data_IF_863273549787
#
_entry.id   IF_863273549787
#
_cell.length_a   1.000
_cell.length_b   1.000
_cell.length_c   1.000
_cell.angle_alpha   90.00
_cell.angle_beta   90.00
_cell.angle_gamma   90.00
#
_symmetry.space_group_name_H-M   'P 1'
#
loop_
_entity.id
_entity.type
_entity.pdbx_description
1 polymer ?
#
# COMPACT_ATOMS: atom_id res chain seq x y z
N UNK A 1 3.41 -19.60 -5.06
CA UNK A 1 3.26 -19.38 -3.40
C UNK A 1 3.26 -17.54 -3.49
N UNK A 2 2.32 -16.94 -2.84
CA UNK A 2 2.28 -15.99 -2.85
C UNK A 2 1.37 -15.39 -1.24
N UNK A 3 2.91 -14.87 -0.67
CA UNK A 3 2.41 -14.24 1.16
C UNK A 3 1.80 -12.55 0.78
N UNK A 4 1.17 -12.24 1.54
CA UNK A 4 0.46 -11.35 2.41
C UNK A 4 1.28 -10.68 3.67
N UNK A 5 1.48 -9.17 3.62
CA UNK A 5 1.97 -8.74 4.44
C UNK A 5 1.24 -7.41 4.86
N UNK A 6 0.33 -7.08 5.77
CA UNK A 6 -0.73 -6.48 6.80
C UNK A 6 -0.29 -5.74 7.98
N UNK A 7 0.49 -4.34 7.68
CA UNK A 7 0.98 -3.57 8.67
C UNK A 7 -0.69 -3.04 9.19
N UNK A 8 -0.92 -3.17 10.77
CA UNK A 8 -1.56 -2.63 11.33
C UNK A 8 -0.96 -1.64 12.51
N UNK A 9 -2.06 -0.55 13.13
CA UNK A 9 -2.19 0.39 14.42
C UNK A 9 -3.66 0.42 14.68
N UNK A 10 -3.55 -0.72 15.74
CA UNK A 10 -5.32 -0.43 16.07
C UNK A 10 -5.19 0.53 17.46
N UNK A 11 -6.10 1.55 16.92
CA UNK A 11 -6.54 2.49 18.18
C UNK A 11 -7.70 2.65 18.49
N UNK A 12 -8.60 2.04 17.30
CA UNK A 12 -10.07 2.34 17.70
C UNK A 12 -10.88 1.10 17.31
N UNK A 13 -12.29 0.59 17.84
CA UNK A 13 -13.26 -0.45 17.10
C UNK A 13 -13.48 -0.57 15.94
N UNK A 14 -13.32 1.10 15.22
CA UNK A 14 -13.02 1.06 13.35
C UNK A 14 -11.94 0.42 12.66
N UNK A 15 -10.61 0.69 13.93
CA UNK A 15 -9.61 -0.51 13.11
C UNK A 15 -9.74 -1.47 13.17
N UNK A 16 -10.42 -2.40 14.38
CA UNK A 16 -11.33 -3.49 14.66
C UNK A 16 -11.78 -4.11 13.53
N UNK A 17 -12.53 -3.17 13.23
CA UNK A 17 -13.58 -3.44 12.33
C UNK A 17 -13.30 -3.57 10.88
N UNK A 18 -12.51 -2.36 10.53
CA UNK A 18 -12.12 -2.70 9.11
C UNK A 18 -10.93 -3.94 9.26
N UNK A 19 -9.91 -4.04 9.78
CA UNK A 19 -8.63 -5.14 10.16
C UNK A 19 -9.89 -6.74 9.95
N UNK A 20 -10.80 -6.97 10.43
CA UNK A 20 -11.62 -8.38 10.33
C UNK A 20 -12.70 -8.18 9.08
N UNK A 21 -13.05 -6.74 8.36
CA UNK A 21 -13.40 -6.96 7.10
C UNK A 21 -12.52 -7.08 6.34
N UNK A 22 -11.35 -6.78 6.31
CA UNK A 22 -10.10 -6.85 5.30
C UNK A 22 -9.92 -8.42 5.71
N UNK A 23 -9.94 -8.85 6.69
CA UNK A 23 -9.20 -10.77 6.70
C UNK A 23 -10.34 -11.87 6.07
N UNK A 24 -11.76 -11.35 6.75
CA UNK A 24 -13.34 -12.22 5.83
C UNK A 24 -12.60 -12.43 4.37
N UNK A 25 -12.49 -10.66 3.51
CA UNK A 25 -11.73 -10.81 2.15
C UNK A 25 -10.55 -12.02 1.84
N UNK A 26 -9.82 -11.42 2.52
CA UNK A 26 -8.86 -12.73 2.38
C UNK A 26 -8.80 -14.02 2.60
N UNK A 27 -10.03 -14.45 3.72
CA UNK A 27 -10.51 -15.58 3.10
C UNK A 27 -11.08 -16.17 2.24
N UNK A 28 -11.74 -15.66 1.59
CA UNK A 28 -12.77 -15.33 0.06
C UNK A 28 -11.91 -15.30 -0.81
N UNK A 29 -10.75 -15.43 -1.03
CA UNK A 29 -9.99 -15.01 -1.74
C UNK A 29 -10.19 -16.32 -3.15
N UNK A 30 -9.93 -16.44 -4.43
CA UNK A 30 -10.11 -17.54 -5.34
C UNK A 30 -9.02 -18.06 -5.53
N UNK A 31 -7.35 -17.34 -5.13
CA UNK A 31 -6.13 -18.08 -4.53
C UNK A 31 -5.99 -17.73 -3.21
N UNK A 32 -5.64 -18.59 -2.76
CA UNK A 32 -5.46 -18.58 -1.28
C UNK A 32 -3.83 -17.90 -1.27
N UNK A 33 -3.86 -17.28 -0.11
CA UNK A 33 -2.38 -17.13 0.30
C UNK A 33 -1.67 -18.10 0.78
N UNK A 34 -0.24 -18.57 1.02
CA UNK A 34 0.39 -19.32 1.28
C UNK A 34 0.97 -19.24 2.89
N UNK A 35 0.90 -18.10 2.89
CA UNK A 35 0.64 -17.01 4.63
C UNK A 35 0.38 -15.65 4.44
N UNK A 36 -0.07 -15.20 5.31
CA UNK A 36 -0.39 -13.85 5.77
C UNK A 36 -0.19 -13.52 7.19
N UNK A 37 0.50 -12.50 6.97
CA UNK A 37 1.03 -12.00 8.18
C UNK A 37 0.70 -10.69 8.79
N UNK A 38 0.02 -10.56 9.91
CA UNK A 38 -0.62 -9.53 10.33
C UNK A 38 0.42 -8.43 11.25
N UNK A 39 0.76 -7.86 11.08
CA UNK A 39 2.56 -6.89 12.10
C UNK A 39 1.86 -5.84 12.68
N UNK A 40 1.16 -6.08 13.64
CA UNK A 40 1.00 -5.25 14.53
C UNK A 40 2.21 -4.32 15.28
N UNK A 41 2.17 -2.86 14.96
CA UNK A 41 2.94 -2.15 15.70
C UNK A 41 2.64 -1.33 16.64
N UNK A 42 2.91 -2.34 17.40
CA UNK A 42 2.51 -1.84 18.76
C UNK A 42 1.03 -1.15 19.18
N UNK A 43 -0.21 -1.86 18.36
CA UNK A 43 -1.03 -1.31 18.53
C UNK A 43 -1.55 -0.79 20.50
N UNK A 44 -1.80 0.40 20.72
CA UNK A 44 -2.20 0.73 21.78
C UNK A 44 -3.76 0.09 22.60
N UNK A 45 -4.61 -0.62 21.77
CA UNK A 45 -5.45 -1.42 21.87
C UNK A 45 -5.58 -2.67 21.82
N UNK A 46 -5.96 -3.44 23.12
CA UNK A 46 -6.01 -4.99 22.78
C UNK A 46 -7.28 -4.72 22.33
N UNK A 47 -7.06 -5.91 21.55
CA UNK A 47 -7.87 -6.93 20.32
C UNK A 47 -7.17 -8.57 20.24
N UNK A 48 -8.33 -9.05 19.40
CA UNK A 48 -7.83 -10.15 19.27
C UNK A 48 -8.72 -11.07 17.33
N UNK A 49 -8.06 -11.56 16.97
CA UNK A 49 -8.22 -12.05 15.96
C UNK A 49 -8.51 -13.65 15.80
N UNK A 50 -9.84 -13.98 15.64
CA UNK A 50 -9.90 -15.30 15.35
C UNK A 50 -10.00 -16.29 14.06
N UNK A 51 -9.14 -15.72 13.19
CA UNK A 51 -8.65 -16.10 12.01
C UNK A 51 -7.43 -17.60 12.27
N UNK A 52 -7.39 -18.40 12.06
CA UNK A 52 -6.69 -19.64 11.52
C UNK A 52 -5.56 -19.57 10.62
N UNK A 53 -6.09 -18.54 9.74
CA UNK A 53 -4.97 -19.11 8.33
C UNK A 53 -3.95 -17.66 8.33
N UNK A 54 -3.99 -16.80 9.57
CA UNK A 54 -2.99 -15.65 9.98
C UNK A 54 -1.69 -16.01 10.97
N UNK A 55 -0.79 -15.33 11.16
CA UNK A 55 0.42 -15.52 11.49
C UNK A 55 -0.27 -13.54 11.85
N UNK A 56 -0.35 -13.57 13.36
CA UNK A 56 -0.13 -12.36 14.07
C UNK A 56 1.31 -12.01 15.00
N UNK A 57 2.02 -11.21 14.56
CA UNK A 57 3.01 -10.19 15.43
C UNK A 57 2.91 -9.07 15.90
N UNK A 58 2.81 -8.88 17.08
CA UNK A 58 2.82 -7.92 17.52
C UNK A 58 4.37 -7.22 17.99
N UNK A 59 4.94 -6.44 17.66
CA UNK A 59 5.83 -5.43 18.14
C UNK A 59 6.51 -4.89 19.34
N UNK A 60 6.96 -5.20 19.89
CA UNK A 60 6.94 -4.68 21.23
C UNK A 60 7.27 -2.81 21.94
N UNK A 61 7.73 -2.07 19.74
CA UNK A 61 7.64 -0.59 20.11
C UNK A 61 6.87 -0.37 18.90
N UNK A 62 6.34 0.80 18.43
CA UNK A 62 5.91 1.75 17.39
C UNK A 62 7.14 2.10 16.18
N UNK A 63 7.45 1.44 15.14
CA UNK A 63 8.19 2.07 14.61
C UNK A 63 7.95 2.38 13.06
N UNK A 64 6.44 2.20 12.78
CA UNK A 64 5.91 3.27 11.60
C UNK A 64 5.81 1.57 10.70
N UNK A 65 4.54 1.87 9.82
CA UNK A 65 4.51 1.26 8.96
C UNK A 65 5.86 0.63 7.50
N UNK A 66 6.61 1.45 7.59
CA UNK A 66 8.31 1.01 6.73
C UNK A 66 8.66 0.21 7.47
N UNK A 67 8.83 -0.40 8.98
CA UNK A 67 9.78 -0.90 9.93
C UNK A 67 8.52 -2.42 9.82
N UNK A 68 7.41 -2.00 9.98
CA UNK A 68 6.28 -3.58 9.95
C UNK A 68 6.26 -4.13 8.55
N UNK A 69 6.52 -2.77 7.75
CA UNK A 69 6.42 -4.11 5.93
C UNK A 69 7.48 -4.73 6.03
N UNK A 70 8.75 -4.24 6.23
CA UNK A 70 9.74 -4.83 6.44
C UNK A 70 10.16 -6.52 6.95
N UNK A 71 9.71 -6.13 8.12
CA UNK A 71 9.50 -7.45 8.83
C UNK A 71 8.98 -8.32 8.47
N UNK A 72 7.52 -8.28 7.95
CA UNK A 72 6.86 -9.16 7.05
C UNK A 72 7.84 -9.64 5.80
N UNK A 73 8.21 -8.58 4.83
CA UNK A 73 9.23 -9.11 4.14
C UNK A 73 10.00 -10.05 4.34
N UNK A 74 11.22 -9.67 5.63
CA UNK A 74 11.93 -10.74 6.28
C UNK A 74 11.48 -12.03 6.54
N UNK A 75 9.82 -12.20 6.99
CA UNK A 75 9.96 -13.55 7.23
C UNK A 75 8.98 -13.92 5.71
N UNK A 76 8.51 -13.36 5.38
CA UNK A 76 8.29 -13.99 3.61
C UNK A 76 9.73 -14.80 3.09
N UNK A 77 10.50 -14.20 2.95
CA UNK A 77 11.65 -14.49 2.00
C UNK A 77 12.08 -15.68 3.03
N UNK A 78 12.18 -15.60 4.10
CA UNK A 78 12.74 -17.30 4.68
C UNK A 78 11.73 -18.18 4.86
N UNK A 79 10.97 -17.81 4.48
CA UNK A 79 9.55 -18.80 3.96
C UNK A 79 9.63 -19.46 2.44
N UNK A 80 10.63 -18.39 1.56
CA UNK A 80 10.74 -18.85 -0.04
C UNK A 80 9.38 -18.37 -0.60
N UNK A 81 8.68 -17.08 -0.30
CA UNK A 81 7.68 -16.94 -0.96
C UNK A 81 8.37 -16.53 -2.32
N UNK A 82 7.38 -16.71 -3.44
CA UNK A 82 7.76 -16.04 -4.74
C UNK A 82 7.04 -14.91 -4.70
N UNK A 83 5.89 -14.14 -4.26
CA UNK A 83 5.42 -12.98 -4.58
C UNK A 83 5.00 -12.70 -3.05
N UNK A 84 5.60 -11.65 -2.78
CA UNK A 84 4.93 -10.95 -1.90
C UNK A 84 4.17 -9.75 -2.24
N UNK A 85 2.81 -9.79 -1.34
CA UNK A 85 1.61 -8.79 -1.69
C UNK A 85 1.63 -7.44 -0.36
N UNK A 86 1.28 -6.88 -0.34
CA UNK A 86 0.94 -6.01 0.30
C UNK A 86 -0.51 -5.10 0.25
N UNK A 87 -1.14 -5.30 1.40
CA UNK A 87 -2.69 -4.21 1.70
C UNK A 87 -2.63 -3.60 3.30
N UNK A 88 -3.30 -2.43 3.39
CA UNK A 88 -3.66 -1.91 4.63
C UNK A 88 -4.46 -2.37 5.26
N UNK A 89 -4.59 -2.51 6.51
CA UNK A 89 -5.65 -2.90 7.22
C UNK A 89 -7.06 -2.25 7.48
N UNK A 90 -7.30 -1.36 6.83
CA UNK A 90 -8.62 -0.56 6.06
C UNK A 90 -9.16 -1.07 4.73
N UNK A 91 -8.59 -1.86 4.31
CA UNK A 91 -9.11 -2.19 2.97
C UNK A 91 -9.76 -3.47 2.98
N UNK A 92 -10.60 -3.76 1.70
CA UNK A 92 -11.60 -4.96 1.51
C UNK A 92 -10.76 -5.22 0.38
N UNK A 93 -10.39 -6.32 0.18
CA UNK A 93 -9.96 -7.15 -1.60
C UNK A 93 -11.00 -7.58 -2.46
N UNK A 94 -10.99 -7.12 -3.27
CA UNK A 94 -11.22 -8.03 -4.56
C UNK A 94 -11.39 -10.05 -4.23
N UNK A 95 -12.30 -10.69 -4.73
CA UNK A 95 -11.75 -12.14 -4.40
C UNK A 95 -11.26 -12.29 -5.78
N UNK A 96 -10.43 -11.90 -6.51
CA UNK A 96 -9.85 -12.54 -7.28
C UNK A 96 -8.41 -11.50 -7.11
N UNK A 97 -8.30 -10.95 -6.00
CA UNK A 97 -7.40 -9.98 -5.77
C UNK A 97 -5.94 -10.47 -6.15
N UNK A 98 -5.96 -11.53 -5.42
CA UNK A 98 -4.29 -12.65 -5.46
C UNK A 98 -4.04 -13.16 -6.63
N UNK A 99 -5.21 -13.74 -7.29
CA UNK A 99 -4.99 -14.54 -8.12
C UNK A 99 -4.08 -13.03 -9.59
N UNK A 100 -5.38 -12.32 -9.46
CA UNK A 100 -4.92 -10.83 -10.29
C UNK A 100 -3.59 -10.74 -10.30
N UNK A 101 -3.59 -10.18 -9.17
CA UNK A 101 -1.82 -9.98 -8.44
C UNK A 101 -0.65 -11.06 -8.72
N UNK A 102 -0.89 -11.87 -8.70
CA UNK A 102 0.31 -13.04 -8.82
C UNK A 102 0.05 -13.61 -10.97
N UNK A 103 -0.70 -13.81 -11.42
CA UNK A 103 -0.68 -13.91 -12.96
C UNK A 103 0.07 -13.06 -13.32
N UNK A 104 -0.04 -11.22 -12.84
CA UNK A 104 0.85 -10.30 -13.62
C UNK A 104 2.00 -10.71 -13.54
N UNK A 105 2.45 -10.48 -12.36
CA UNK A 105 3.53 -11.35 -12.12
C UNK A 105 4.65 -12.45 -12.37
N UNK A 106 3.60 -13.34 -12.52
CA UNK A 106 3.65 -14.56 -13.13
C UNK A 106 4.21 -14.52 -14.87
N UNK A 107 3.02 -13.74 -15.46
CA UNK A 107 2.90 -13.77 -16.94
C UNK A 107 4.10 -12.44 -17.92
N UNK A 108 4.57 -11.70 -16.93
CA UNK A 108 5.21 -10.55 -17.27
C UNK A 108 6.74 -9.99 -16.57
N UNK A 109 7.32 -9.34 -17.29
CA UNK A 109 8.61 -9.30 -17.02
C UNK A 109 8.84 -8.04 -15.88
N UNK A 110 7.30 -7.52 -15.68
CA UNK A 110 7.73 -6.55 -14.33
C UNK A 110 8.27 -6.81 -13.03
N UNK A 111 9.02 -6.14 -11.95
CA UNK A 111 9.54 -6.58 -10.81
C UNK A 111 8.39 -6.71 -9.26
N UNK A 112 7.58 -5.48 -10.11
CA UNK A 112 6.21 -5.26 -9.08
C UNK A 112 5.48 -4.76 -10.20
N UNK A 113 3.82 -4.84 -8.95
CA UNK A 113 2.73 -4.53 -9.81
C UNK A 113 1.62 -3.66 -8.80
N UNK A 114 1.41 -2.69 -9.29
CA UNK A 114 -0.04 -2.09 -8.47
C UNK A 114 -1.61 -2.28 -9.31
N UNK A 115 -2.40 -1.96 -8.23
CA UNK A 115 -3.83 -2.99 -8.54
C UNK A 115 -4.86 -1.61 -8.73
N UNK A 116 -6.02 -1.56 -8.73
CA UNK A 116 -7.22 -0.31 -9.03
C UNK A 116 -7.43 -0.39 -8.08
N UNK A 117 -7.10 0.95 -7.18
CA UNK A 117 -8.15 1.36 -6.12
C UNK A 117 -8.95 2.01 -5.79
N UNK A 118 -10.29 1.66 -5.24
CA UNK A 118 -11.44 2.43 -5.37
C UNK A 118 -11.93 2.90 -3.81
N UNK A 119 -12.34 3.94 -3.36
CA UNK A 119 -13.08 3.69 -2.06
C UNK A 119 -14.30 3.14 -1.61
N UNK A 120 -14.02 2.75 -0.34
CA UNK A 120 -14.90 2.19 0.32
C UNK A 120 -16.32 2.99 0.32
N UNK A 121 -16.20 4.02 1.18
CA UNK A 121 -17.02 5.14 1.48
C UNK A 121 -17.83 5.34 0.13
N UNK A 122 -19.28 6.29 0.60
CA UNK A 122 -19.78 7.16 0.18
C UNK A 122 -20.30 8.25 -0.15
N UNK A 123 -19.52 9.24 0.15
CA UNK A 123 -19.37 10.18 0.91
C UNK A 123 -18.96 11.38 0.12
N UNK A 124 -18.80 12.65 -0.70
CA UNK A 124 -18.60 13.39 -1.35
C UNK A 124 -17.27 13.36 -1.63
N UNK A 125 -16.29 12.68 -0.59
CA UNK A 125 -14.41 12.65 -0.24
C UNK A 125 -14.25 11.66 -0.75
N UNK A 126 -15.11 10.56 -1.09
CA UNK A 126 -14.63 9.61 -1.34
C UNK A 126 -14.73 9.29 -2.99
N UNK A 127 -15.75 10.21 -3.55
CA UNK A 127 -15.58 10.65 -4.92
C UNK A 127 -14.69 11.07 -5.39
N UNK A 128 -14.44 12.15 -4.26
CA UNK A 128 -13.10 13.24 -4.69
C UNK A 128 -11.51 12.39 -4.78
N UNK A 129 -11.51 11.05 -3.87
CA UNK A 129 -10.42 10.63 -4.45
C UNK A 129 -10.88 9.23 -5.25
N UNK A 130 -11.53 9.01 -5.33
CA UNK A 130 -12.03 7.89 -7.02
C UNK A 130 -11.63 8.62 -8.37
N UNK A 131 -12.22 10.21 -8.37
CA UNK A 131 -11.97 11.05 -9.20
C UNK A 131 -10.98 11.31 -9.43
N UNK A 132 -9.86 11.38 -8.27
CA UNK A 132 -8.60 12.22 -8.62
C UNK A 132 -7.19 10.88 -8.57
N UNK A 133 -7.97 9.89 -8.70
CA UNK A 133 -6.82 8.79 -8.27
C UNK A 133 -6.58 8.61 -7.55
N UNK A 134 -6.22 9.19 -6.07
CA UNK A 134 -5.19 9.44 -5.24
C UNK A 134 -4.95 8.32 -4.67
N UNK A 135 -5.17 7.01 -4.78
CA UNK A 135 -4.35 5.73 -4.36
C UNK A 135 -4.19 4.60 -5.65
N UNK A 136 -4.66 5.51 -7.29
CA UNK A 136 -4.64 4.85 -7.84
C UNK A 136 -3.08 5.41 -8.60
N UNK A 137 -2.58 4.39 -9.25
CA UNK A 137 -1.60 4.76 -10.85
C UNK A 137 -2.05 5.33 -11.59
N UNK A 138 -2.28 6.86 -11.23
CA UNK A 138 -2.95 7.92 -12.24
C UNK A 138 -1.56 8.97 -12.49
N UNK A 139 -0.10 8.07 -12.08
CA UNK A 139 1.13 8.34 -12.56
C UNK A 139 1.43 7.26 -13.37
N UNK A 140 0.51 6.80 -14.19
CA UNK A 140 0.79 5.94 -15.22
C UNK A 140 1.71 6.50 -16.38
N UNK A 141 2.69 6.10 -17.03
CA UNK A 141 3.59 6.42 -17.83
C UNK A 141 2.60 6.75 -19.04
N UNK A 142 2.57 7.73 -20.24
CA UNK A 142 1.87 7.78 -21.47
C UNK A 142 2.15 6.43 -22.14
N UNK A 143 0.84 5.67 -22.41
CA UNK A 143 1.52 4.48 -23.67
C UNK A 143 2.30 3.53 -23.56
N UNK A 144 2.41 3.21 -21.86
CA UNK A 144 2.99 2.31 -21.21
C UNK A 144 2.08 2.02 -20.26
N UNK A 145 2.15 0.59 -20.03
CA UNK A 145 1.85 -0.16 -18.69
C UNK A 145 2.39 0.01 -17.60
N UNK A 146 3.30 1.10 -17.21
CA UNK A 146 3.67 1.05 -16.27
C UNK A 146 3.48 2.36 -15.14
N UNK A 147 3.93 2.26 -13.99
CA UNK A 147 3.25 3.14 -12.79
C UNK A 147 4.85 4.19 -12.65
N UNK A 148 4.63 4.98 -12.32
CA UNK A 148 5.90 5.73 -11.10
C UNK A 148 5.65 5.26 -10.05
N UNK A 149 4.86 5.01 -9.54
CA UNK A 149 4.60 4.72 -7.76
C UNK A 149 3.30 3.67 -8.09
N UNK A 150 3.10 3.48 -6.53
CA UNK A 150 1.79 2.82 -6.31
C UNK A 150 1.79 2.76 -5.02
N UNK A 151 1.09 2.97 -3.90
CA UNK A 151 0.58 3.19 -3.00
C UNK A 151 0.60 1.47 -2.53
N UNK A 152 1.42 1.14 -1.65
CA UNK A 152 2.17 0.15 -0.90
C UNK A 152 0.25 -0.93 -0.51
N UNK A 153 -0.72 0.31 -0.13
CA UNK A 153 -1.93 -0.86 0.09
C UNK A 153 -2.45 -1.45 -0.73
N UNK A 154 -1.40 -1.40 -2.06
CA UNK A 154 -2.20 -2.31 -3.49
C UNK A 154 -0.99 -2.40 -4.26
N UNK A 155 -0.32 -2.71 -3.80
CA UNK A 155 0.96 -3.25 -4.36
C UNK A 155 1.66 -4.57 -3.83
N UNK A 156 2.53 -5.11 -4.63
CA UNK A 156 3.43 -6.44 -4.83
C UNK A 156 4.47 -6.38 -5.19
N UNK A 157 5.28 -7.22 -5.41
CA UNK A 157 6.61 -7.54 -5.74
C UNK A 157 7.40 -9.12 -5.94
N UNK A 158 7.75 -9.40 -6.94
CA UNK A 158 8.71 -10.72 -6.93
C UNK A 158 9.67 -10.83 -5.61
N UNK A 159 9.84 -12.06 -5.16
CA UNK A 159 10.98 -12.20 -4.07
C UNK A 159 11.71 -11.66 -4.05
N UNK A 160 12.66 -11.78 -4.94
CA UNK A 160 13.91 -11.27 -5.93
C UNK A 160 14.14 -9.82 -5.73
N UNK A 161 12.99 -8.87 -5.81
CA UNK A 161 12.76 -7.89 -5.89
C UNK A 161 12.88 -7.21 -4.76
N UNK A 162 11.76 -7.84 -3.51
CA UNK A 162 11.70 -7.57 -2.57
C UNK A 162 13.31 -7.58 -1.59
N UNK A 163 13.86 -9.03 -2.00
CA UNK A 163 15.12 -8.92 -0.98
C UNK A 163 16.24 -7.75 -1.52
N UNK A 164 16.19 -6.90 -2.50
CA UNK A 164 16.81 -6.23 -3.02
C UNK A 164 16.35 -4.28 -2.37
N UNK A 165 15.34 -4.33 -2.72
CA UNK A 165 14.56 -3.28 -2.13
C UNK A 165 13.32 -3.04 -0.79
N UNK A 166 14.14 -2.55 -0.08
CA UNK A 166 13.15 -2.55 1.25
C UNK A 166 12.39 -1.45 1.52
N UNK A 167 11.51 -1.26 2.28
CA UNK A 167 10.92 0.96 2.71
C UNK A 167 12.08 1.09 3.35
N UNK A 168 12.11 2.37 3.37
CA UNK A 168 13.09 3.28 4.19
C UNK A 168 12.42 3.56 5.46
N UNK A 169 13.01 2.81 6.60
CA UNK A 169 12.43 2.96 8.22
C UNK A 169 12.27 4.48 8.71
N UNK A 170 13.68 5.26 7.63
CA UNK A 170 13.09 7.17 8.28
C UNK A 170 12.66 7.62 8.23
N UNK A 171 11.33 7.06 7.13
CA UNK A 171 9.97 7.48 7.37
C UNK A 171 8.82 7.77 8.48
N UNK A 172 9.04 8.08 9.51
CA UNK A 172 8.48 7.80 10.68
C UNK A 172 6.75 7.49 10.85
N UNK A 173 6.29 8.24 9.98
CA UNK A 173 4.98 8.01 9.75
C UNK A 173 4.20 7.48 8.07
N UNK A 174 2.90 6.49 7.87
CA UNK A 174 2.46 6.13 6.71
C UNK A 174 2.30 7.99 5.68
N UNK A 175 3.12 7.82 4.62
CA UNK A 175 3.22 8.46 4.34
C UNK A 175 4.51 8.90 3.15
N UNK A 176 4.88 8.82 2.08
CA UNK A 176 6.38 8.78 1.13
C UNK A 176 7.09 7.49 1.29
N UNK A 177 7.25 6.99 2.22
CA UNK A 177 7.92 5.44 2.11
C UNK A 177 7.60 4.43 0.55
N UNK A 178 6.17 4.44 0.60
CA UNK A 178 6.16 3.92 -1.20
C UNK A 178 6.81 4.65 -1.93
N UNK A 179 6.51 5.62 -2.14
CA UNK A 179 6.79 6.76 -3.21
C UNK A 179 8.39 6.15 -3.39
N UNK A 180 9.20 6.56 -2.10
CA UNK A 180 10.28 6.45 -1.99
C UNK A 180 10.88 5.11 -2.43
N UNK A 181 10.07 3.92 -2.07
CA UNK A 181 10.17 2.64 -2.27
C UNK A 181 10.76 2.20 -3.76
N UNK A 182 9.14 2.95 -4.45
CA UNK A 182 9.31 2.58 -5.98
C UNK A 182 9.94 3.17 -6.97
N UNK A 183 10.61 4.57 -6.45
CA UNK A 183 11.80 5.27 -7.04
C UNK A 183 12.99 4.63 -6.77
N UNK A 184 13.04 3.91 -6.05
CA UNK A 184 14.68 3.38 -5.80
C UNK A 184 14.44 1.78 -7.03
N UNK A 185 13.21 1.05 -6.58
CA UNK A 185 13.11 0.17 -7.37
C UNK A 185 12.86 0.11 -8.71
N UNK A 186 12.75 1.33 -8.97
CA UNK A 186 12.72 1.75 -11.03
C UNK A 186 13.96 1.62 -11.24
N UNK A 187 15.05 2.14 -10.71
CA UNK A 187 16.27 2.14 -11.31
C UNK A 187 16.49 0.77 -11.56
N UNK A 188 16.01 -0.40 -11.28
CA UNK A 188 16.61 -1.59 -12.10
C UNK A 188 15.26 -2.78 -12.20
N UNK A 189 13.92 -2.28 -11.68
CA UNK A 189 12.62 -3.13 -12.20
C UNK A 189 11.48 -2.01 -12.93
N UNK A 190 10.88 -3.12 -13.37
CA UNK A 190 9.46 -1.86 -14.05
C UNK A 190 8.70 -2.27 -13.08
N UNK A 191 7.70 -1.08 -12.94
CA UNK A 191 6.08 -1.40 -12.07
C UNK A 191 5.42 -1.47 -12.95
N UNK A 192 4.53 -2.55 -12.76
CA UNK A 192 3.66 -2.55 -13.53
C UNK A 192 1.69 -2.38 -13.43
N UNK A 193 1.18 -1.86 -14.15
CA UNK A 193 -0.35 -1.75 -13.80
C UNK A 193 -1.39 -2.84 -13.80
N UNK A 194 -2.02 -3.91 -12.82
CA UNK A 194 -3.24 -4.56 -13.48
C UNK A 194 -4.73 -4.06 -12.55
N UNK A 195 -5.41 -3.26 -13.67
CA UNK A 195 -6.77 -2.67 -13.63
C UNK A 195 -7.56 -4.63 -12.90
N UNK A 196 -7.48 -5.29 -13.04
CA UNK A 196 -8.40 -6.51 -12.88
C UNK A 196 -7.74 -6.97 -10.96
N UNK A 197 -6.76 -6.33 -10.70
CA UNK A 197 -6.81 -6.46 -9.19
C UNK A 197 -6.96 -5.39 -8.62
N UNK A 198 -8.66 -5.37 -8.16
CA UNK A 198 -9.51 -4.26 -7.37
C UNK A 198 -9.38 -4.73 -5.76
N UNK A 199 -9.32 -3.50 -5.21
CA UNK A 199 -9.91 -3.11 -3.49
C UNK A 199 -10.23 -1.72 -3.60
N UNK A 200 -11.09 -1.67 -2.46
CA UNK A 200 -11.89 -0.99 -1.82
C UNK A 200 -10.98 -0.51 -0.36
N UNK A 201 -10.45 0.98 -0.25
CA UNK A 201 -9.74 1.42 1.10
C UNK A 201 -10.94 2.24 1.57
N UNK A 202 -10.91 2.11 2.82
CA UNK A 202 -11.80 3.06 3.64
C UNK A 202 -11.17 4.04 4.21
N UNK A 203 -10.90 5.36 3.93
CA UNK A 203 -10.99 6.54 4.59
C UNK A 203 -11.35 6.88 5.59
N UNK A 204 -12.69 6.22 6.22
CA UNK A 204 -13.41 6.66 7.59
C UNK A 204 -13.97 7.88 7.93
N UNK A 205 -14.39 8.06 6.22
CA UNK A 205 -15.55 9.23 6.50
C UNK A 205 -16.65 8.96 6.62
N UNK A 206 -17.28 9.02 8.03
CA UNK A 206 -18.50 8.82 8.54
C UNK A 206 -19.80 9.45 7.41
N UNK A 207 -19.37 10.53 7.30
CA UNK A 207 -20.92 11.34 6.61
C UNK A 207 -19.62 12.27 5.94
N UNK A 208 -20.68 13.03 4.89
CA UNK A 208 -20.28 14.21 4.11
C UNK A 208 -19.85 15.55 5.11
N UNK A 209 -20.72 15.42 6.35
CA UNK A 209 -20.67 16.41 7.52
C UNK A 209 -19.53 16.67 8.50
N UNK A 210 -19.46 15.33 8.94
CA UNK A 210 -18.08 15.22 9.60
C UNK A 210 -17.17 14.62 9.21
N UNK A 211 -17.29 13.91 8.32
CA UNK A 211 -16.05 13.75 7.19
C UNK A 211 -15.09 14.77 6.86
N UNK A 212 -15.67 16.20 6.62
CA UNK A 212 -14.67 17.25 6.18
C UNK A 212 -13.36 17.60 7.37
N UNK A 213 -13.58 17.48 8.43
CA UNK A 213 -12.33 17.65 9.21
C UNK A 213 -11.08 16.54 9.20
N UNK A 214 -11.90 15.23 8.94
CA UNK A 214 -10.48 13.83 8.47
C UNK A 214 -10.10 14.46 7.47
N UNK A 215 -10.89 14.76 6.11
CA UNK A 215 -10.53 14.88 4.83
C UNK A 215 -9.83 16.43 4.63
N UNK A 216 -9.71 16.97 5.53
CA UNK A 216 -8.23 18.33 6.08
C UNK A 216 -7.23 17.90 6.70
N UNK A 217 -7.31 17.10 7.60
CA UNK A 217 -6.22 16.12 8.61
C UNK A 217 -5.52 15.03 7.70
N UNK A 218 -6.45 14.65 6.66
CA UNK A 218 -5.21 13.75 5.67
C UNK A 218 -4.43 14.71 4.46
N UNK A 219 -5.24 15.48 4.03
CA UNK A 219 -4.76 16.47 3.54
C UNK A 219 -3.80 17.28 3.90
N UNK A 220 -3.50 17.04 5.03
CA UNK A 220 -2.53 18.35 6.07
C UNK A 220 -1.42 17.08 5.87
N UNK A 221 -1.71 15.95 6.46
CA UNK A 221 -0.98 14.66 6.66
C UNK A 221 -0.33 14.47 5.05
N UNK A 222 -0.56 13.98 4.21
CA UNK A 222 -0.21 13.63 2.62
C UNK A 222 1.42 15.06 2.30
N UNK A 223 0.93 16.23 2.58
CA UNK A 223 1.82 17.66 2.33
C UNK A 223 2.38 17.72 3.49
N UNK A 224 2.52 17.58 4.36
CA UNK A 224 3.81 16.94 5.05
C UNK A 224 5.01 16.12 4.92
N UNK A 225 4.50 14.91 4.87
CA UNK A 225 5.01 13.76 4.39
C UNK A 225 6.25 13.96 2.91
N UNK A 226 4.95 14.49 2.11
CA UNK A 226 5.56 15.02 0.82
C UNK A 226 6.60 16.39 1.15
N UNK A 227 6.74 16.92 1.73
CA UNK A 227 8.13 17.71 2.00
C UNK A 227 8.95 16.83 2.37
N UNK A 228 8.92 15.93 3.67
CA UNK A 228 9.86 15.31 4.23
C UNK A 228 10.54 14.17 3.14
N UNK A 229 10.09 13.57 2.03
CA UNK A 229 10.32 12.85 1.33
C UNK A 229 11.13 14.02 0.38
N UNK A 230 10.49 14.97 0.49
CA UNK A 230 11.16 16.00 -0.69
C UNK A 230 12.83 16.59 -0.73
N UNK A 231 12.81 16.92 1.16
CA UNK A 231 14.29 17.64 1.53
C UNK A 231 14.76 16.34 1.52
N UNK A 232 14.64 15.27 1.94
CA UNK A 232 15.35 13.94 1.97
C UNK A 232 16.11 13.71 0.68
N UNK A 233 15.19 13.54 -0.51
CA UNK A 233 14.91 12.90 -1.74
C UNK A 233 14.94 13.63 -2.84
N UNK A 234 14.83 15.08 -2.87
CA UNK A 234 14.72 16.33 -4.02
C UNK A 234 15.42 16.05 -5.36
N UNK A 235 16.67 15.16 -5.60
CA UNK A 235 17.41 15.17 -6.19
C UNK A 235 16.37 13.98 -7.53
N UNK A 236 15.96 12.80 -6.50
CA UNK A 236 15.20 11.56 -7.36
C UNK A 236 13.58 12.40 -7.92
N UNK A 237 13.11 13.53 -7.01
CA UNK A 237 12.08 13.61 -7.45
C UNK A 237 12.10 14.70 -8.66
N UNK A 238 13.02 15.25 -9.00
CA UNK A 238 13.36 16.37 -9.28
C UNK A 238 14.23 16.08 -11.07
N UNK A 239 14.88 15.38 -10.77
CA UNK A 239 15.07 14.51 -12.37
C UNK A 239 14.08 15.23 -13.63
N UNK A 240 14.90 15.69 -14.33
CA UNK A 240 14.29 16.54 -15.17
C UNK A 240 14.47 15.66 -16.39
N UNK A 241 14.98 14.58 -16.41
CA UNK A 241 15.11 13.85 -17.54
C UNK A 241 14.09 12.86 -17.93
N UNK A 242 12.96 12.89 -16.70
CA UNK A 242 11.61 12.43 -17.15
C UNK A 242 10.07 13.52 -16.84
N UNK A 243 9.90 13.92 -18.06
CA UNK A 243 9.12 14.93 -18.74
C UNK A 243 7.63 15.13 -17.73
N UNK A 244 7.66 14.08 -16.88
CA UNK A 244 6.24 13.73 -15.96
C UNK A 244 6.46 14.68 -14.56
N UNK A 245 7.91 15.24 -14.49
CA UNK A 245 8.13 16.34 -12.95
C UNK A 245 8.87 17.46 -13.96
N UNK A 246 8.68 17.61 -14.98
CA UNK A 246 9.18 18.89 -15.21
C UNK A 246 8.03 19.86 -15.01
N UNK A 247 9.00 20.42 -13.72
CA UNK A 247 8.44 21.79 -13.12
C UNK A 247 6.57 21.68 -11.97
N UNK A 248 6.73 20.64 -11.76
CA UNK A 248 5.39 20.19 -11.36
C UNK A 248 5.59 19.66 -9.67
N UNK A 249 6.32 20.33 -9.15
CA UNK A 249 6.10 19.90 -7.40
C UNK A 249 4.93 19.80 -7.14
N UNK A 250 3.43 20.22 -7.47
CA UNK A 250 2.62 19.55 -7.51
C UNK A 250 1.98 18.32 -7.70
N UNK A 251 2.37 17.80 -8.50
CA UNK A 251 2.19 16.34 -8.77
C UNK A 251 2.27 15.26 -7.57
N UNK A 252 3.23 15.62 -6.92
CA UNK A 252 3.61 14.59 -5.61
C UNK A 252 2.84 15.56 -4.37
N UNK A 253 2.20 16.15 -4.33
CA UNK A 253 1.34 17.20 -3.38
C UNK A 253 -0.26 16.73 -3.20
N UNK A 254 -0.46 15.62 -4.23
CA UNK A 254 -1.77 15.10 -3.71
C UNK A 254 -1.96 13.37 -2.77
#
# INVERSE_FOLDING_TARGET
MSFLIIPCYIKTNWDIDCLNRLLKSVQNQTRTFEKVYVIDDSSPLDYQLNFSFIEHIKLSENGGPAKARNIGIDKALAENAKYILFTDHDCLLDSQWNQNMTEFLEKTEFGAVGGMTHSYGKTIYDYYHDINGTLNGKWLLPHRKELWYMPSLNFGMKANVASEFYFDERFPTAAGEDVDLCLRLRSKYKIGFCPKAKLWHDFGYKSTLTGFKRFIRLFKKYKSSSATLYEGHTVLLWDSSESIYSGNAYEFNI
#
